data_IF_464498462402
#
_entry.id   IF_464498462402
#
_cell.length_a   1.000
_cell.length_b   1.000
_cell.length_c   1.000
_cell.angle_alpha   90.00
_cell.angle_beta   90.00
_cell.angle_gamma   90.00
#
_symmetry.space_group_name_H-M   'P 1'
#
loop_
_entity.id
_entity.type
_entity.pdbx_description
1 polymer ?
#
# COMPACT_ATOMS: atom_id res chain seq x y z
N UNK A 1 -29.97 0.99 -1.78
CA UNK A 1 -28.47 1.61 -1.67
C UNK A 1 -27.74 1.16 -0.58
N UNK A 2 -26.52 -0.05 -0.98
CA UNK A 2 -26.45 -0.21 -0.18
C UNK A 2 -25.38 0.23 0.70
N UNK A 3 -24.84 0.27 2.16
CA UNK A 3 -24.32 1.11 3.00
C UNK A 3 -22.76 1.51 2.45
N UNK A 4 -22.30 2.36 2.85
CA UNK A 4 -20.72 2.35 2.60
C UNK A 4 -19.87 1.21 3.65
N UNK A 5 -20.42 0.94 4.60
CA UNK A 5 -19.69 -0.34 4.99
C UNK A 5 -20.12 -1.94 4.58
N UNK A 6 -21.02 -1.82 4.14
CA UNK A 6 -21.67 -3.64 3.21
C UNK A 6 -20.92 -2.92 1.88
N UNK A 7 -20.32 -2.18 1.29
CA UNK A 7 -19.77 -2.41 0.31
C UNK A 7 -18.21 -2.21 0.84
N UNK A 8 -17.55 -2.09 1.26
CA UNK A 8 -16.53 -1.84 2.03
C UNK A 8 -16.04 -3.60 1.94
N UNK A 9 -17.58 -4.11 3.18
CA UNK A 9 -17.30 -5.64 3.62
C UNK A 9 -17.70 -6.51 2.22
N UNK A 10 -17.65 -6.01 1.12
CA UNK A 10 -18.16 -7.01 0.10
C UNK A 10 -17.24 -6.73 -1.00
N UNK A 11 -16.42 -5.66 -0.82
CA UNK A 11 -14.93 -5.79 -1.46
C UNK A 11 -13.66 -6.64 -0.95
N UNK A 12 -14.07 -7.09 0.25
CA UNK A 12 -13.08 -8.26 0.85
C UNK A 12 -13.85 -9.97 0.94
N UNK A 13 -15.02 -9.33 0.63
CA UNK A 13 -16.00 -11.40 0.36
C UNK A 13 -15.89 -12.05 -1.07
N UNK A 14 -16.40 -10.71 -2.06
CA UNK A 14 -17.01 -10.49 -3.04
C UNK A 14 -16.78 -9.84 -4.32
N UNK A 15 -15.28 -9.50 -4.39
CA UNK A 15 -15.02 -8.24 -4.99
C UNK A 15 -15.44 -8.25 -6.46
N UNK A 16 -15.51 -8.93 -7.26
CA UNK A 16 -16.19 -8.98 -8.44
C UNK A 16 -17.79 -8.31 -8.89
N UNK A 17 -18.78 -8.88 -7.87
CA UNK A 17 -19.95 -8.55 -7.98
C UNK A 17 -20.17 -7.19 -7.21
N UNK A 18 -19.29 -6.48 -5.98
CA UNK A 18 -19.45 -5.49 -5.63
C UNK A 18 -18.99 -4.18 -6.82
N UNK A 19 -17.21 -4.37 -7.20
CA UNK A 19 -16.87 -3.90 -8.06
C UNK A 19 -18.27 -3.56 -9.74
N UNK A 20 -18.78 -4.17 -9.41
CA UNK A 20 -19.58 -4.21 -10.82
C UNK A 20 -21.08 -3.28 -9.95
N UNK A 21 -21.42 -3.10 -8.96
CA UNK A 21 -22.35 -2.46 -8.44
C UNK A 21 -22.00 -0.97 -8.18
N UNK A 22 -20.88 -0.92 -7.68
CA UNK A 22 -20.15 0.47 -7.52
C UNK A 22 -19.97 1.32 -8.58
N UNK A 23 -19.60 0.46 -9.78
CA UNK A 23 -19.10 1.53 -11.32
C UNK A 23 -20.51 1.48 -12.03
N UNK A 24 -21.58 1.51 -11.31
CA UNK A 24 -23.05 1.86 -11.74
C UNK A 24 -23.07 3.48 -11.26
N UNK A 25 -23.10 3.54 -9.78
CA UNK A 25 -22.90 4.54 -9.54
C UNK A 25 -21.12 5.27 -8.84
N UNK A 26 -20.36 5.73 -9.54
CA UNK A 26 -19.02 5.34 -8.43
C UNK A 26 -18.98 7.03 -7.50
N UNK A 27 -18.56 6.51 -6.46
CA UNK A 27 -18.13 7.10 -5.47
C UNK A 27 -16.76 7.02 -4.34
N UNK A 28 -15.93 7.40 -5.10
CA UNK A 28 -14.78 7.06 -4.64
C UNK A 28 -14.50 8.41 -2.99
N UNK A 29 -14.71 9.28 -3.16
CA UNK A 29 -14.55 10.09 -1.83
C UNK A 29 -14.70 9.46 -0.32
N UNK A 30 -15.85 8.73 0.06
CA UNK A 30 -16.53 8.42 1.54
C UNK A 30 -15.60 7.35 1.92
N UNK A 31 -15.19 5.95 0.58
CA UNK A 31 -14.09 5.12 1.13
C UNK A 31 -12.84 5.80 1.03
N UNK A 32 -12.70 6.65 0.36
CA UNK A 32 -11.22 6.81 0.86
C UNK A 32 -10.91 7.94 1.90
N UNK A 33 -11.81 8.55 2.37
CA UNK A 33 -12.03 9.54 3.71
C UNK A 33 -12.29 8.18 4.88
N UNK A 34 -12.61 7.42 4.80
CA UNK A 34 -13.01 6.35 5.78
C UNK A 34 -11.33 4.97 5.99
N UNK A 35 -11.08 5.05 4.75
CA UNK A 35 -10.08 4.24 4.91
C UNK A 35 -8.59 4.84 5.51
N UNK A 36 -8.42 5.92 5.03
CA UNK A 36 -7.69 7.33 5.31
C UNK A 36 -7.76 7.31 7.09
N UNK A 37 -8.79 7.77 7.37
CA UNK A 37 -8.87 8.00 9.08
C UNK A 37 -8.38 6.80 9.71
N UNK A 38 -9.33 5.61 9.36
CA UNK A 38 -8.64 4.41 9.79
C UNK A 38 -7.04 4.31 9.85
N UNK A 39 -6.60 4.60 9.12
CA UNK A 39 -4.75 4.60 8.98
C UNK A 39 -4.26 5.46 9.82
N UNK A 40 -4.41 6.75 9.95
CA UNK A 40 -4.52 7.39 10.73
C UNK A 40 -4.59 6.87 12.08
N UNK A 41 -5.96 6.67 12.58
CA UNK A 41 -6.28 6.81 14.12
C UNK A 41 -5.46 5.28 14.43
N UNK A 42 -4.94 4.35 14.12
CA UNK A 42 -4.28 2.99 13.81
C UNK A 42 -3.14 3.83 14.50
N UNK A 43 -2.09 4.46 13.86
CA UNK A 43 -1.09 4.93 13.73
C UNK A 43 -0.52 6.00 14.61
N UNK A 44 -2.04 7.02 15.36
CA UNK A 44 -1.80 7.81 16.26
C UNK A 44 -1.79 7.41 17.35
N UNK A 45 -2.64 6.06 17.63
CA UNK A 45 -3.30 5.41 18.94
C UNK A 45 -1.65 4.05 19.04
N UNK A 46 -1.08 3.93 17.98
CA UNK A 46 0.36 2.87 18.25
C UNK A 46 1.19 4.35 18.68
N UNK A 47 1.71 5.65 17.99
CA UNK A 47 2.97 6.30 18.12
C UNK A 47 2.55 7.56 19.92
N UNK A 48 0.83 7.14 20.23
CA UNK A 48 0.82 7.54 21.75
C UNK A 48 1.64 6.57 22.54
N UNK A 49 1.77 5.23 22.53
CA UNK A 49 2.54 4.85 23.34
C UNK A 49 4.03 4.84 23.46
N UNK A 50 4.61 4.56 24.64
CA UNK A 50 6.13 3.96 24.56
C UNK A 50 6.49 3.14 23.59
N UNK A 51 5.97 2.17 23.85
CA UNK A 51 6.18 1.10 22.64
C UNK A 51 6.24 1.32 21.21
N UNK A 52 5.52 1.90 20.59
CA UNK A 52 5.53 2.60 19.35
C UNK A 52 6.31 3.74 19.46
N UNK A 53 6.52 4.25 20.06
CA UNK A 53 7.83 5.76 20.09
C UNK A 53 9.12 5.21 19.51
N UNK A 54 9.58 3.74 20.54
CA UNK A 54 10.63 3.13 20.34
C UNK A 54 10.73 2.25 19.37
N UNK A 55 9.95 1.94 19.14
CA UNK A 55 9.90 1.08 17.52
C UNK A 55 9.60 1.63 16.45
N UNK A 56 9.31 3.08 16.31
CA UNK A 56 9.49 3.98 15.18
C UNK A 56 11.39 4.38 15.45
N UNK A 57 12.04 4.49 16.69
CA UNK A 57 13.38 5.18 16.67
C UNK A 57 14.67 4.07 16.41
N UNK A 58 13.71 2.61 16.40
CA UNK A 58 14.63 1.16 16.43
C UNK A 58 14.33 1.46 14.75
N UNK A 59 12.60 1.60 14.14
CA UNK A 59 12.79 1.80 12.66
C UNK A 59 13.79 2.56 11.82
N UNK A 60 14.11 3.97 12.07
CA UNK A 60 14.24 5.01 11.66
C UNK A 60 16.19 4.50 11.63
N UNK A 61 16.24 4.09 13.06
CA UNK A 61 18.20 3.44 12.86
C UNK A 61 18.24 2.36 12.07
N UNK A 62 17.54 0.98 12.03
CA UNK A 62 17.51 0.33 10.96
C UNK A 62 17.73 0.63 9.62
N UNK A 63 16.73 1.46 9.31
CA UNK A 63 16.55 2.10 7.97
C UNK A 63 17.86 3.05 7.03
N UNK A 64 18.85 3.80 8.55
CA UNK A 64 19.96 4.72 7.97
C UNK A 64 20.92 3.43 7.71
N UNK A 65 20.99 2.54 8.60
CA UNK A 65 22.02 1.52 8.68
C UNK A 65 21.94 0.70 7.16
N UNK A 66 20.69 0.24 7.15
CA UNK A 66 20.39 -0.45 5.60
C UNK A 66 21.20 0.50 4.25
N UNK A 67 20.79 1.57 4.46
CA UNK A 67 21.45 3.53 3.85
C UNK A 67 22.85 3.12 4.10
N UNK A 68 23.83 2.39 4.51
CA UNK A 68 24.72 2.78 4.91
C UNK A 68 25.02 3.86 5.57
N UNK A 69 24.60 4.67 6.41
CA UNK A 69 24.59 5.90 7.23
C UNK A 69 25.06 5.37 9.13
N UNK A 70 26.05 5.93 9.14
CA UNK A 70 26.13 5.66 10.34
C UNK A 70 25.54 5.90 11.62
N UNK A 71 24.49 5.24 12.54
CA UNK A 71 24.16 6.06 13.75
C UNK A 71 25.03 6.16 14.31
N UNK A 72 25.74 7.44 15.51
CA UNK A 72 26.16 7.42 16.70
C UNK A 72 25.01 8.37 17.88
N UNK A 73 25.61 7.96 18.82
CA UNK A 73 24.77 8.29 20.71
C UNK A 73 23.82 9.43 19.83
N UNK A 74 24.87 10.83 19.85
CA UNK A 74 23.83 11.91 18.92
C UNK A 74 22.77 12.16 18.38
N UNK A 75 22.94 11.29 17.00
CA UNK A 75 21.79 11.05 15.91
C UNK A 75 20.64 10.20 16.36
N UNK A 76 20.89 9.39 16.93
CA UNK A 76 20.01 8.43 18.09
C UNK A 76 19.12 9.12 18.61
N UNK A 77 19.94 9.91 19.90
CA UNK A 77 19.16 10.63 21.00
C UNK A 77 18.29 11.97 20.26
N UNK A 78 18.40 12.08 19.24
CA UNK A 78 17.79 13.21 18.44
C UNK A 78 16.36 12.25 18.01
N UNK A 79 16.55 11.47 17.23
CA UNK A 79 15.50 10.67 16.69
C UNK A 79 14.37 9.99 18.02
N UNK A 80 15.21 9.85 19.09
CA UNK A 80 14.45 9.77 20.50
C UNK A 80 13.83 11.44 20.87
N UNK A 81 14.02 12.12 20.66
CA UNK A 81 13.81 13.58 21.29
C UNK A 81 12.82 14.10 20.23
N UNK A 82 12.72 13.74 18.80
CA UNK A 82 11.68 13.87 17.90
C UNK A 82 10.56 13.28 18.17
N UNK A 83 10.65 11.28 17.87
CA UNK A 83 9.74 10.73 18.51
C UNK A 83 9.07 11.30 19.92
N UNK A 84 9.41 11.41 21.04
CA UNK A 84 8.65 11.72 22.33
C UNK A 84 8.07 13.28 21.75
N UNK A 85 8.44 13.93 20.84
CA UNK A 85 7.19 15.00 20.74
C UNK A 85 6.00 14.79 20.27
N UNK A 86 5.18 15.59 21.09
CA UNK A 86 3.51 15.60 21.27
C UNK A 86 3.11 15.97 20.08
N UNK A 87 3.27 16.52 19.11
CA UNK A 87 2.80 17.14 17.94
C UNK A 87 3.91 16.22 16.98
N UNK A 88 4.24 15.60 17.24
CA UNK A 88 4.67 14.35 16.03
C UNK A 88 4.00 13.26 15.94
N UNK A 89 4.06 12.62 17.41
CA UNK A 89 2.63 11.65 17.32
C UNK A 89 1.19 11.85 16.63
N UNK A 90 1.29 12.93 16.24
CA UNK A 90 -0.28 13.44 15.25
C UNK A 90 0.32 13.57 13.94
N UNK A 91 1.27 14.58 13.31
CA UNK A 91 1.57 14.42 12.14
C UNK A 91 2.01 13.58 11.63
N UNK A 92 3.00 12.72 12.20
CA UNK A 92 3.53 12.10 11.58
C UNK A 92 2.83 10.75 10.72
N UNK A 93 1.38 10.37 12.00
CA UNK A 93 0.67 9.33 11.00
C UNK A 93 -0.29 10.20 10.11
N UNK A 94 -0.30 11.52 10.21
CA UNK A 94 -1.54 11.98 9.44
C UNK A 94 -0.63 12.49 8.04
N UNK A 95 0.35 12.33 8.34
CA UNK A 95 1.29 12.62 6.73
C UNK A 95 1.73 11.43 6.08
N UNK A 96 2.04 10.18 7.16
CA UNK A 96 1.95 9.03 6.20
C UNK A 96 0.15 8.16 5.69
N UNK A 97 -0.73 8.59 6.50
CA UNK A 97 -1.93 8.53 6.27
C UNK A 97 -2.51 8.69 4.98
N UNK A 98 -2.02 10.30 4.73
CA UNK A 98 -2.25 11.07 3.67
C UNK A 98 -1.12 10.56 2.50
N UNK A 99 0.28 10.16 2.47
CA UNK A 99 1.01 9.89 1.41
C UNK A 99 0.17 8.45 0.80
N UNK A 100 0.21 7.21 2.04
CA UNK A 100 -0.15 6.07 1.70
C UNK A 100 -1.81 5.82 1.30
N UNK A 101 -2.70 7.02 1.79
CA UNK A 101 -4.36 6.79 0.95
C UNK A 101 -4.45 7.52 -0.43
N UNK A 102 -4.75 9.33 -0.04
CA UNK A 102 -4.95 9.96 -0.88
C UNK A 102 -3.58 10.42 -1.94
N UNK A 103 -2.80 10.44 -2.18
CA UNK A 103 -1.67 10.36 -2.77
C UNK A 103 -1.47 9.05 -3.39
N UNK A 104 -1.12 8.32 -3.09
CA UNK A 104 -1.06 6.47 -3.44
C UNK A 104 -2.26 6.56 -4.73
N UNK A 105 -3.28 6.40 -3.86
CA UNK A 105 -4.71 6.23 -5.22
C UNK A 105 -4.89 7.09 -6.01
N UNK A 106 -4.14 8.35 -5.70
CA UNK A 106 -4.25 9.38 -6.91
C UNK A 106 -3.11 8.73 -7.76
N UNK A 107 -1.70 9.12 -7.35
CA UNK A 107 -0.94 7.95 -8.86
C UNK A 107 -1.46 7.12 -9.11
N UNK A 108 -1.29 5.81 -8.53
CA UNK A 108 -1.70 4.29 -9.07
C UNK A 108 -3.09 4.93 -10.05
N UNK A 109 -4.08 5.73 -9.98
CA UNK A 109 -5.00 5.70 -10.51
C UNK A 109 -4.78 6.68 -12.37
N UNK A 110 -3.76 7.33 -11.87
CA UNK A 110 -3.14 8.59 -12.82
C UNK A 110 -2.45 7.79 -13.68
N UNK A 111 -1.49 6.96 -12.88
CA UNK A 111 -0.81 5.39 -13.85
C UNK A 111 -1.77 4.44 -14.69
N UNK A 112 -2.40 4.19 -13.82
CA UNK A 112 -3.10 2.94 -14.84
C UNK A 112 -3.90 3.39 -15.49
N UNK A 113 -4.54 4.52 -15.75
CA UNK A 113 -5.33 5.63 -16.73
C UNK A 113 -4.42 5.78 -17.43
N UNK A 114 -2.96 6.16 -17.22
CA UNK A 114 -1.99 6.36 -18.80
C UNK A 114 -1.97 5.05 -19.32
N UNK A 115 -1.53 4.06 -18.59
CA UNK A 115 -1.01 3.19 -19.42
C UNK A 115 -1.95 2.09 -20.07
N UNK A 116 -3.36 1.90 -19.52
CA UNK A 116 -4.61 1.14 -20.27
C UNK A 116 -5.14 2.26 -21.11
N UNK A 117 -5.48 3.33 -21.01
CA UNK A 117 -5.89 4.40 -22.12
C UNK A 117 -4.78 4.59 -23.24
N UNK A 118 -3.37 4.46 -23.45
CA UNK A 118 -2.34 4.41 -24.25
C UNK A 118 -2.66 3.49 -24.95
N UNK A 119 -3.02 2.17 -24.49
CA UNK A 119 -3.45 0.96 -25.57
C UNK A 119 -4.13 0.77 -26.31
N UNK A 120 -5.86 1.99 -25.52
CA UNK A 120 -6.94 1.77 -26.59
C UNK A 120 -6.74 2.86 -27.55
N UNK A 121 -5.50 3.56 -27.50
CA UNK A 121 -5.42 4.90 -28.87
C UNK A 121 -4.91 4.48 -30.05
N UNK A 122 -3.68 2.96 -29.96
CA UNK A 122 -3.21 2.59 -31.11
C UNK A 122 -4.52 1.78 -31.86
N UNK A 123 -5.23 1.15 -31.42
CA UNK A 123 -6.82 0.20 -31.78
C UNK A 123 -7.68 1.45 -32.78
N UNK A 124 -7.60 2.88 -32.23
CA UNK A 124 -8.52 3.68 -32.57
C UNK A 124 -8.52 4.22 -34.27
N UNK A 125 -7.50 3.86 -34.93
CA UNK A 125 -7.79 4.78 -36.19
C UNK A 125 -8.34 3.79 -37.02
N UNK A 126 -9.04 3.27 -36.61
CA UNK A 126 -9.84 1.94 -37.83
C UNK A 126 -11.54 1.93 -37.33
N UNK A 127 -11.86 3.19 -36.42
CA UNK A 127 -12.95 2.77 -35.48
C UNK A 127 -13.89 4.49 -35.59
N UNK A 128 -14.36 4.59 -36.93
CA UNK A 128 -15.05 6.33 -37.29
C UNK A 128 -16.46 6.10 -36.44
N UNK A 129 -16.54 5.12 -35.20
CA UNK A 129 -17.70 5.72 -34.98
C UNK A 129 -18.08 5.02 -33.58
N UNK A 130 -16.70 4.98 -32.61
CA UNK A 130 -16.85 4.45 -31.33
C UNK A 130 -17.05 5.65 -30.25
N UNK A 131 -18.35 5.27 -29.83
CA UNK A 131 -18.73 5.85 -28.47
C UNK A 131 -17.51 6.70 -27.66
N UNK A 132 -17.43 7.97 -27.11
CA UNK A 132 -16.58 8.56 -26.35
C UNK A 132 -16.87 7.99 -24.98
N UNK A 133 -17.73 6.76 -24.52
CA UNK A 133 -18.00 6.36 -23.04
C UNK A 133 -17.01 5.87 -22.51
N UNK A 134 -15.82 5.59 -22.92
CA UNK A 134 -14.82 4.64 -22.00
C UNK A 134 -14.61 5.04 -20.93
N UNK A 135 -14.14 4.32 -20.06
CA UNK A 135 -13.58 4.61 -18.65
C UNK A 135 -13.11 6.01 -18.05
N UNK A 136 -13.86 6.53 -17.19
CA UNK A 136 -13.05 7.99 -17.15
C UNK A 136 -12.43 8.07 -15.79
N UNK A 137 -11.50 8.82 -15.69
CA UNK A 137 -10.97 8.63 -14.50
C UNK A 137 -11.47 8.31 -13.41
N UNK A 138 -12.26 9.26 -12.87
CA UNK A 138 -13.25 8.25 -11.91
C UNK A 138 -13.42 7.42 -11.52
N UNK A 139 -14.16 6.17 -12.59
CA UNK A 139 -14.31 5.05 -12.01
C UNK A 139 -12.83 4.28 -11.30
N UNK A 140 -11.55 4.61 -12.26
CA UNK A 140 -10.39 3.95 -11.67
C UNK A 140 -10.08 4.65 -10.30
N UNK A 141 -10.17 5.76 -10.11
CA UNK A 141 -10.54 6.41 -8.74
C UNK A 141 -11.28 5.42 -7.89
N UNK A 142 -12.13 5.37 -8.08
CA UNK A 142 -13.40 4.60 -7.06
C UNK A 142 -12.77 3.24 -7.63
N UNK A 143 -12.40 2.75 -8.16
CA UNK A 143 -11.70 1.38 -7.98
C UNK A 143 -10.34 1.07 -6.93
N UNK A 144 -9.41 1.85 -7.28
CA UNK A 144 -8.43 1.65 -6.51
C UNK A 144 -8.51 2.44 -4.80
N UNK A 145 -9.61 3.51 -4.97
CA UNK A 145 -9.99 3.79 -3.26
C UNK A 145 -10.88 2.50 -2.81
N UNK A 146 -11.43 1.64 -3.30
CA UNK A 146 -12.52 0.08 -2.79
C UNK A 146 -11.53 -1.01 -2.69
N UNK A 147 -10.56 -0.95 -3.28
CA UNK A 147 -9.45 -2.09 -3.34
C UNK A 147 -8.26 -1.51 -2.00
N UNK A 148 -7.75 0.13 -1.58
CA UNK A 148 -7.33 0.43 -0.35
C UNK A 148 -7.89 0.13 0.78
N UNK A 149 -9.43 -0.51 0.84
CA UNK A 149 -9.79 -1.08 1.80
C UNK A 149 -9.41 -2.31 2.44
N UNK A 150 -8.56 -3.64 1.54
CA UNK A 150 -7.59 -4.25 2.00
C UNK A 150 -6.60 -3.70 3.04
N UNK A 151 -5.70 -2.67 2.64
CA UNK A 151 -4.98 -1.65 3.39
C UNK A 151 -4.79 -1.11 4.24
N UNK A 152 -6.42 -0.83 4.86
CA UNK A 152 -6.36 -0.28 5.90
C UNK A 152 -7.19 -1.18 7.03
N UNK A 153 -7.37 -2.22 5.99
CA UNK A 153 -7.59 -3.57 6.96
C UNK A 153 -6.15 -4.20 7.81
N UNK A 154 -5.27 -4.37 6.56
CA UNK A 154 -4.00 -4.60 7.23
C UNK A 154 -3.82 -3.99 8.59
N UNK A 155 -4.12 -2.61 8.65
CA UNK A 155 -3.38 -1.54 9.02
C UNK A 155 -3.70 -1.83 10.87
N UNK A 156 -5.38 -2.36 10.70
CA UNK A 156 -6.38 -2.85 11.68
C UNK A 156 -5.56 -3.73 12.74
N UNK A 157 -5.03 -5.02 11.67
CA UNK A 157 -4.49 -6.13 11.96
C UNK A 157 -2.82 -6.37 12.76
N UNK A 158 -2.19 -5.04 11.73
CA UNK A 158 -0.93 -5.03 11.98
C UNK A 158 -1.01 -4.24 13.31
N UNK A 159 -1.39 -3.06 13.36
CA UNK A 159 -1.08 -2.18 14.51
C UNK A 159 -0.93 -2.76 16.00
N UNK A 160 -1.94 -4.05 16.59
CA UNK A 160 -2.02 -4.55 17.41
C UNK A 160 -0.58 -5.58 17.67
N UNK A 161 -0.79 -6.26 16.67
CA UNK A 161 0.65 -7.11 16.35
C UNK A 161 1.55 -6.00 16.75
N UNK A 162 1.83 -5.68 16.48
CA UNK A 162 3.07 -4.07 15.99
C UNK A 162 3.43 -4.04 17.66
N UNK A 163 2.49 -3.21 18.53
CA UNK A 163 2.56 -3.24 19.98
C UNK A 163 2.94 -4.28 20.35
N UNK A 164 2.36 -5.40 20.60
CA UNK A 164 2.77 -6.82 20.94
C UNK A 164 4.31 -7.19 20.50
N UNK A 165 4.72 -6.83 19.60
CA UNK A 165 5.77 -7.10 19.24
C UNK A 165 7.02 -6.24 19.08
N UNK A 166 6.72 -5.04 20.01
CA UNK A 166 7.67 -3.73 20.30
C UNK A 166 8.07 -3.29 19.04
N UNK A 167 7.35 -3.53 17.95
CA UNK A 167 8.12 -3.00 16.40
C UNK A 167 7.34 -2.95 15.54
N UNK A 168 7.63 -1.80 14.22
CA UNK A 168 6.73 -1.57 13.27
C UNK A 168 7.51 -2.82 12.06
N UNK A 169 8.30 -3.54 11.90
CA UNK A 169 8.89 -4.50 11.06
C UNK A 169 7.03 -5.22 10.80
N UNK A 170 6.62 -5.13 9.83
CA UNK A 170 5.23 -5.68 9.20
C UNK A 170 4.92 -7.23 9.48
N UNK A 171 4.38 -7.31 10.26
CA UNK A 171 3.98 -8.66 10.28
C UNK A 171 3.34 -9.67 9.39
N UNK A 172 3.24 -9.11 8.36
CA UNK A 172 2.49 -9.85 7.01
C UNK A 172 3.48 -9.60 6.27
N UNK A 173 4.74 -9.66 6.44
CA UNK A 173 5.70 -10.01 4.95
C UNK A 173 5.76 -11.34 5.10
N UNK A 174 6.67 -11.79 3.91
CA UNK A 174 6.85 -13.11 4.06
C UNK A 174 8.22 -13.29 4.62
N UNK A 175 8.83 -12.98 4.85
CA UNK A 175 9.84 -13.12 5.52
C UNK A 175 9.49 -13.51 7.36
N UNK A 176 8.58 -13.29 7.72
CA UNK A 176 8.28 -13.50 8.95
C UNK A 176 7.60 -15.25 8.86
N UNK A 177 7.26 -15.82 8.09
CA UNK A 177 7.14 -17.30 8.14
C UNK A 177 7.61 -18.15 7.52
N UNK A 178 9.46 -17.53 7.65
CA UNK A 178 10.71 -18.38 7.59
C UNK A 178 11.81 -18.12 8.49
N UNK A 179 11.69 -18.01 9.81
CA UNK A 179 12.32 -17.92 10.64
C UNK A 179 13.60 -18.86 11.32
N UNK A 180 14.53 -19.53 10.05
CA UNK A 180 15.61 -20.36 10.13
C UNK A 180 16.08 -19.55 8.89
N UNK A 181 15.61 -18.43 8.20
CA UNK A 181 16.62 -17.40 7.37
C UNK A 181 17.08 -16.35 8.33
N UNK A 182 18.38 -16.65 7.60
CA UNK A 182 19.21 -15.14 8.21
C UNK A 182 19.06 -14.00 7.45
N UNK A 183 18.84 -12.94 8.51
CA UNK A 183 18.26 -11.67 8.39
C UNK A 183 19.08 -10.92 7.27
N UNK A 184 20.17 -11.43 7.55
CA UNK A 184 21.39 -10.57 6.42
C UNK A 184 21.09 -11.17 4.86
N UNK A 185 20.43 -12.18 4.67
CA UNK A 185 20.78 -12.83 3.32
C UNK A 185 20.40 -11.88 2.43
N UNK A 186 20.59 -12.18 1.48
CA UNK A 186 19.41 -11.37 -0.03
C UNK A 186 18.13 -12.03 -0.26
N UNK A 187 17.94 -13.37 0.17
CA UNK A 187 17.01 -14.19 -0.02
C UNK A 187 15.69 -13.12 1.41
N UNK A 188 16.04 -13.24 2.37
CA UNK A 188 15.71 -12.67 3.80
C UNK A 188 15.26 -11.27 3.25
N UNK A 189 16.24 -10.48 2.83
CA UNK A 189 15.75 -8.86 2.52
C UNK A 189 14.53 -8.90 1.24
N UNK A 190 14.68 -9.75 0.24
CA UNK A 190 13.59 -10.33 -0.77
C UNK A 190 12.18 -10.40 0.04
N UNK A 191 12.16 -11.61 0.69
CA UNK A 191 10.70 -11.87 1.28
C UNK A 191 10.51 -10.84 2.23
N UNK A 192 11.12 -10.06 2.79
CA UNK A 192 10.56 -8.76 3.47
C UNK A 192 9.93 -7.91 3.18
N UNK A 193 10.23 -7.82 1.92
CA UNK A 193 9.69 -6.65 0.77
C UNK A 193 8.27 -7.42 0.53
N UNK A 194 7.85 -8.82 0.62
CA UNK A 194 6.64 -8.84 0.25
C UNK A 194 6.06 -9.25 0.98
N UNK A 195 4.60 -8.31 1.06
CA UNK A 195 3.58 -8.34 2.17
C UNK A 195 2.40 -8.87 1.60
N UNK A 196 1.78 -9.74 2.61
CA UNK A 196 1.10 -10.92 1.64
C UNK A 196 -0.68 -9.92 1.24
N UNK A 197 -0.87 -8.89 2.59
CA UNK A 197 -1.90 -7.77 1.95
C UNK A 197 -1.84 -7.34 0.99
N UNK A 198 -0.97 -6.28 0.57
CA UNK A 198 -0.27 -5.97 -0.44
C UNK A 198 -0.08 -7.21 -1.84
N UNK A 199 0.01 -8.30 -1.67
CA UNK A 199 -0.56 -9.15 -2.97
C UNK A 199 -1.96 -9.26 -3.23
N UNK A 200 -2.58 -9.40 -1.84
CA UNK A 200 -4.49 -9.37 -1.98
C UNK A 200 -4.75 -8.12 -2.10
N UNK A 201 -4.19 -7.32 -2.04
CA UNK A 201 -4.50 -5.36 -2.70
C UNK A 201 -4.48 -5.70 -4.22
N UNK A 202 -2.92 -5.96 -4.53
CA UNK A 202 -3.29 -6.66 -6.07
C UNK A 202 -4.37 -7.19 -6.45
N UNK A 203 -4.47 -8.57 -5.81
CA UNK A 203 -5.58 -9.37 -6.85
C UNK A 203 -6.55 -8.78 -7.02
N UNK A 204 -7.36 -7.51 -5.44
CA UNK A 204 -8.60 -7.27 -5.21
C UNK A 204 -8.40 -5.72 -6.91
N UNK A 205 -7.56 -4.99 -6.64
CA UNK A 205 -7.35 -4.16 -7.77
C UNK A 205 -7.12 -4.68 -9.38
N UNK A 206 -6.61 -5.79 -9.01
CA UNK A 206 -6.91 -6.07 -10.96
C UNK A 206 -8.43 -6.88 -11.24
N UNK A 207 -9.32 -7.41 -10.06
CA UNK A 207 -10.50 -7.85 -10.10
C UNK A 207 -11.06 -6.35 -10.51
N UNK A 208 -11.12 -5.39 -10.17
CA UNK A 208 -12.00 -4.12 -10.16
C UNK A 208 -11.48 -3.63 -11.50
N UNK A 209 -10.15 -3.76 -11.94
CA UNK A 209 -9.70 -2.76 -13.43
C UNK A 209 -10.52 -3.79 -14.24
N UNK A 210 -10.19 -5.43 -14.16
CA UNK A 210 -11.03 -6.01 -15.01
C UNK A 210 -12.32 -6.13 -15.35
N UNK A 211 -13.08 -5.78 -14.20
CA UNK A 211 -14.71 -5.16 -14.56
C UNK A 211 -14.81 -3.86 -15.44
N UNK A 212 -13.98 -2.83 -14.78
CA UNK A 212 -13.79 -1.73 -15.42
C UNK A 212 -13.51 -1.65 -17.30
N UNK A 213 -12.81 -2.37 -17.60
CA UNK A 213 -11.98 -2.44 -18.62
C UNK A 213 -12.07 -3.79 -19.60
N UNK A 214 -13.25 -4.73 -18.98
CA UNK A 214 -13.75 -5.84 -19.56
C UNK A 214 -11.99 -6.71 -20.16
N UNK A 215 -11.38 -7.07 -19.28
CA UNK A 215 -10.12 -7.19 -19.47
C UNK A 215 -10.37 -9.13 -18.33
N UNK A 216 -8.95 -10.14 -18.76
CA UNK A 216 -9.31 -10.83 -18.24
C UNK A 216 -8.50 -11.00 -16.88
N UNK A 217 -8.80 -11.19 -15.87
CA UNK A 217 -8.38 -10.99 -14.55
C UNK A 217 -6.89 -11.32 -14.54
N UNK A 218 -6.91 -12.71 -14.73
CA UNK A 218 -5.52 -13.28 -14.45
C UNK A 218 -4.28 -12.59 -15.52
N UNK A 219 -4.20 -11.83 -16.49
CA UNK A 219 -3.71 -11.19 -17.37
C UNK A 219 -3.28 -9.90 -16.12
N UNK A 220 -4.29 -9.16 -15.76
CA UNK A 220 -3.85 -8.26 -14.95
C UNK A 220 -2.81 -8.54 -13.43
N UNK A 221 -3.66 -9.57 -12.94
CA UNK A 221 -2.81 -9.70 -12.27
C UNK A 221 -1.49 -10.15 -12.04
N UNK A 222 -1.54 -10.98 -12.78
CA UNK A 222 -0.16 -10.93 -13.16
C UNK A 222 0.59 -10.46 -13.82
N UNK A 223 0.18 -9.15 -14.31
CA UNK A 223 1.05 -8.14 -14.53
C UNK A 223 1.05 -6.87 -13.56
N UNK A 224 0.37 -7.06 -12.90
CA UNK A 224 0.40 -5.94 -11.48
C UNK A 224 1.17 -7.01 -10.57
N UNK A 225 0.97 -8.23 -10.14
CA UNK A 225 2.00 -8.52 -9.39
C UNK A 225 3.08 -9.00 -9.81
N UNK A 226 4.00 -9.07 -11.38
CA UNK A 226 4.86 -9.06 -11.80
C UNK A 226 5.66 -7.53 -11.45
N UNK A 227 4.99 -6.40 -11.65
CA UNK A 227 5.59 -5.02 -11.49
C UNK A 227 5.63 -4.84 -10.36
N UNK A 228 4.80 -5.55 -9.07
CA UNK A 228 5.25 -5.15 -7.66
C UNK A 228 6.65 -6.54 -7.29
N UNK A 229 6.88 -7.46 -7.91
CA UNK A 229 8.10 -8.57 -7.93
C UNK A 229 9.39 -7.63 -7.88
N UNK A 230 9.00 -7.04 -9.33
CA UNK A 230 10.39 -6.43 -10.30
C UNK A 230 10.91 -4.66 -9.20
N UNK A 231 9.66 -4.56 -8.24
CA UNK A 231 10.08 -3.12 -7.58
C UNK A 231 10.87 -3.70 -6.65
N UNK A 232 10.12 -4.76 -5.93
CA UNK A 232 10.51 -5.39 -4.63
C UNK A 232 12.05 -5.74 -4.99
N UNK A 233 12.36 -6.14 -6.13
CA UNK A 233 14.05 -6.87 -6.45
C UNK A 233 14.69 -5.83 -6.46
N UNK A 234 14.36 -4.70 -7.29
CA UNK A 234 14.74 -3.40 -7.33
C UNK A 234 15.18 -3.09 -6.10
N UNK A 235 14.37 -2.58 -4.91
CA UNK A 235 14.39 -2.05 -4.01
C UNK A 235 15.47 -3.34 -2.50
N UNK A 236 15.45 -4.72 -3.00
CA UNK A 236 15.79 -5.32 -2.35
C UNK A 236 18.14 -5.54 -2.99
N UNK A 237 17.74 -5.18 -4.21
CA UNK A 237 19.22 -4.60 -4.74
C UNK A 237 19.82 -3.14 -4.66
N UNK A 238 19.17 -2.13 -4.37
CA UNK A 238 19.84 -0.38 -3.80
C UNK A 238 20.12 -1.03 -2.49
N UNK A 239 19.18 -1.70 -1.91
CA UNK A 239 19.37 -1.94 -0.37
C UNK A 239 20.82 -2.41 -0.40
N UNK A 240 21.39 -3.91 -1.02
CA UNK A 240 22.27 -4.28 -1.08
C UNK A 240 23.47 -4.10 -1.34
N UNK A 241 23.30 -2.74 -2.61
CA UNK A 241 24.82 -1.99 -2.95
C UNK A 241 24.96 -1.08 -1.96
N UNK A 242 24.56 -0.26 -1.29
CA UNK A 242 24.31 0.73 -0.53
C UNK A 242 24.97 0.18 0.72
N UNK A 243 24.37 -0.86 1.40
CA UNK A 243 24.91 -1.74 2.53
C UNK A 243 26.27 -2.27 2.17
N UNK A 244 26.88 -2.51 1.05
CA UNK A 244 28.25 -3.21 0.70
C UNK A 244 28.85 -2.48 0.63
N UNK A 245 29.18 -1.08 0.79
CA UNK A 245 30.54 -0.31 1.22
C UNK A 245 30.56 0.19 2.53
N UNK A 246 30.65 -0.47 3.66
CA UNK A 246 30.99 -0.15 5.13
C UNK A 246 31.84 -1.40 4.89
#
# INVERSE_FOLDING_TARGET
>A
MSSLAARMYGVIRHPRVTFTAILQAPSWAPVLVATTTITFLCGMGFLRTEVGRQALVDQWERTAIAFGQPVDDASYARMEETAANGSFSVLYPAATALANGPALVIAISGLLFFVLNRRSGADRDNDRGADLSGPRYVHLLTVVSYAGVILALRQVIATPVDYVRESIASPTTLVQFFTMLDESSPLARFLGVIDLFVVWWIVVLAIGVSVLYQRPTRRLALAFTGAYVALALLAALAMAVSGGTA
#
